data_IF_458328193446
#
_entry.id   IF_458328193446
#
_cell.length_a   1.000
_cell.length_b   1.000
_cell.length_c   1.000
_cell.angle_alpha   90.00
_cell.angle_beta   90.00
_cell.angle_gamma   90.00
#
_symmetry.space_group_name_H-M   'P 1'
#
loop_
_entity.id
_entity.type
_entity.pdbx_description
1 polymer ?
#
# COMPACT_ATOMS: atom_id res chain seq x y z
N UNK A 1 -12.00 -20.76 -26.79
CA UNK A 1 -11.93 -19.01 -26.79
C UNK A 1 -11.62 -19.03 -25.03
N UNK A 2 -10.46 -18.47 -24.52
CA UNK A 2 -10.63 -18.17 -23.48
C UNK A 2 -11.20 -16.72 -22.96
N UNK A 3 -12.37 -17.05 -22.26
CA UNK A 3 -12.63 -15.53 -21.20
C UNK A 3 -12.50 -14.87 -20.79
N UNK A 4 -11.59 -13.67 -21.60
CA UNK A 4 -10.43 -12.95 -20.76
C UNK A 4 -11.01 -12.12 -19.86
N UNK A 5 -11.15 -12.18 -18.50
CA UNK A 5 -11.82 -11.74 -17.85
C UNK A 5 -11.13 -10.18 -17.07
N UNK A 6 -10.10 -9.89 -17.94
CA UNK A 6 -9.38 -8.37 -18.20
C UNK A 6 -10.77 -7.58 -19.36
N UNK A 7 -11.16 -5.88 -18.43
CA UNK A 7 -11.97 -5.60 -19.33
C UNK A 7 -11.67 -5.58 -20.70
N UNK A 8 -12.65 -5.33 -21.57
CA UNK A 8 -12.45 -5.88 -22.98
C UNK A 8 -11.65 -4.40 -23.25
N UNK A 9 -10.53 -4.59 -24.12
CA UNK A 9 -10.44 -3.38 -25.02
C UNK A 9 -11.04 -2.20 -25.23
N UNK A 10 -12.03 -2.95 -25.63
CA UNK A 10 -13.68 -1.55 -26.08
C UNK A 10 -14.17 -0.89 -24.66
N UNK A 11 -14.41 -1.89 -23.67
CA UNK A 11 -15.23 -1.52 -22.46
C UNK A 11 -14.76 -0.28 -21.55
N UNK A 12 -13.67 -0.43 -21.56
CA UNK A 12 -12.68 0.53 -20.77
C UNK A 12 -12.58 1.91 -21.55
N UNK A 13 -12.50 2.04 -22.84
CA UNK A 13 -12.27 3.10 -23.99
C UNK A 13 -13.91 3.71 -24.21
N UNK A 14 -15.05 3.32 -24.09
CA UNK A 14 -16.27 3.16 -24.23
C UNK A 14 -16.97 3.95 -22.82
N UNK A 15 -16.01 3.49 -21.86
CA UNK A 15 -16.70 3.59 -20.56
C UNK A 15 -15.87 5.02 -20.10
N UNK A 16 -14.49 5.38 -20.59
CA UNK A 16 -14.22 6.82 -20.45
C UNK A 16 -14.83 7.78 -21.67
N UNK A 17 -15.02 7.50 -22.57
CA UNK A 17 -15.13 8.21 -23.47
C UNK A 17 -17.11 8.58 -23.27
N UNK A 18 -17.24 7.61 -23.10
CA UNK A 18 -19.29 7.38 -22.46
C UNK A 18 -19.60 8.37 -21.57
N UNK A 19 -18.79 8.91 -20.50
CA UNK A 19 -18.83 9.39 -19.15
C UNK A 19 -19.19 10.50 -18.73
N UNK A 20 -19.83 10.86 -20.11
CA UNK A 20 -20.90 12.36 -19.61
C UNK A 20 -22.06 11.83 -18.72
N UNK A 21 -22.25 11.09 -19.02
CA UNK A 21 -23.73 9.96 -18.54
C UNK A 21 -23.57 8.86 -17.63
N UNK A 22 -22.64 8.12 -17.39
CA UNK A 22 -22.25 7.17 -16.90
C UNK A 22 -23.59 6.71 -15.41
N UNK A 23 -23.10 7.87 -14.85
CA UNK A 23 -24.54 7.38 -13.51
C UNK A 23 -25.83 6.88 -13.20
N UNK A 24 -26.31 6.97 -14.77
CA UNK A 24 -27.79 6.77 -14.64
C UNK A 24 -27.79 4.93 -14.80
N UNK A 25 -26.91 4.88 -15.90
CA UNK A 25 -26.90 3.11 -16.91
C UNK A 25 -26.12 1.92 -15.57
N UNK A 26 -25.59 2.42 -14.87
CA UNK A 26 -25.25 1.31 -13.57
C UNK A 26 -25.78 1.43 -12.86
N UNK A 27 -26.60 1.83 -12.21
CA UNK A 27 -27.56 1.84 -11.49
C UNK A 27 -29.10 1.20 -11.56
N UNK A 28 -29.59 0.91 -12.47
CA UNK A 28 -30.46 0.18 -12.53
C UNK A 28 -30.60 -1.67 -13.14
N UNK A 29 -29.06 -1.88 -13.51
CA UNK A 29 -28.62 -3.02 -13.61
C UNK A 29 -27.68 -3.84 -12.44
N UNK A 30 -28.65 -4.52 -11.65
CA UNK A 30 -27.85 -5.27 -10.58
C UNK A 30 -27.54 -6.01 -10.98
N UNK A 31 -25.67 -5.84 -11.56
CA UNK A 31 -24.96 -7.21 -12.10
C UNK A 31 -24.77 -7.47 -10.90
N UNK A 32 -25.08 -8.86 -10.61
CA UNK A 32 -24.31 -10.06 -10.07
C UNK A 32 -22.76 -9.70 -10.50
N UNK A 33 -21.94 -8.83 -9.51
CA UNK A 33 -20.53 -9.46 -9.82
C UNK A 33 -20.05 -10.74 -10.02
N UNK A 34 -19.42 -11.09 -10.78
CA UNK A 34 -18.64 -11.98 -11.09
C UNK A 34 -17.47 -12.54 -10.44
N UNK A 35 -17.62 -13.66 -9.60
CA UNK A 35 -16.73 -14.59 -8.89
C UNK A 35 -15.95 -14.61 -9.82
N UNK A 36 -14.36 -14.21 -9.12
CA UNK A 36 -12.99 -14.08 -9.77
C UNK A 36 -12.51 -15.66 -9.15
N UNK A 37 -12.46 -16.70 -10.43
CA UNK A 37 -11.89 -17.98 -10.05
C UNK A 37 -10.49 -17.31 -9.39
N UNK A 38 -9.65 -17.46 -8.23
CA UNK A 38 -8.42 -17.22 -7.92
C UNK A 38 -7.26 -18.41 -8.06
N UNK A 39 -7.82 -19.34 -8.71
CA UNK A 39 -6.91 -20.66 -9.14
C UNK A 39 -6.67 -20.68 -10.55
N UNK A 40 -7.71 -20.17 -11.42
CA UNK A 40 -7.38 -19.45 -12.73
C UNK A 40 -6.48 -18.27 -12.90
N UNK A 41 -6.64 -17.30 -12.00
CA UNK A 41 -5.72 -16.22 -12.12
C UNK A 41 -4.53 -16.58 -12.21
N UNK A 42 -4.07 -17.32 -10.89
CA UNK A 42 -2.77 -17.70 -10.62
C UNK A 42 -2.27 -18.83 -11.38
N UNK A 43 -3.17 -19.57 -11.94
CA UNK A 43 -2.65 -20.09 -13.62
C UNK A 43 -1.93 -19.63 -14.35
N UNK A 44 -2.92 -18.81 -14.82
CA UNK A 44 -2.62 -17.15 -15.79
C UNK A 44 -1.27 -16.72 -15.11
N UNK A 45 -0.96 -16.27 -14.32
CA UNK A 45 0.10 -15.52 -13.99
C UNK A 45 1.08 -16.55 -14.18
N UNK A 46 1.22 -18.05 -13.66
CA UNK A 46 2.52 -18.66 -13.55
C UNK A 46 2.73 -19.09 -15.33
N UNK A 47 1.65 -18.91 -16.22
CA UNK A 47 2.25 -19.53 -17.61
C UNK A 47 2.65 -18.07 -18.42
N UNK A 48 2.07 -16.97 -17.91
CA UNK A 48 2.79 -15.89 -18.39
C UNK A 48 3.98 -15.33 -17.67
N UNK A 49 4.23 -15.81 -16.84
CA UNK A 49 5.31 -15.92 -16.71
C UNK A 49 6.68 -16.60 -17.45
N UNK A 50 6.07 -17.92 -17.48
CA UNK A 50 6.83 -19.20 -18.12
C UNK A 50 7.15 -18.70 -19.62
N UNK A 51 5.86 -17.83 -20.20
CA UNK A 51 5.95 -17.73 -21.86
C UNK A 51 7.27 -16.50 -21.73
N UNK A 52 7.72 -15.41 -20.74
CA UNK A 52 8.32 -13.89 -20.88
C UNK A 52 9.02 -14.64 -19.66
N UNK A 53 10.16 -15.09 -19.53
CA UNK A 53 11.47 -15.03 -18.18
C UNK A 53 12.07 -13.59 -18.89
N UNK A 54 12.18 -12.64 -19.14
CA UNK A 54 13.25 -11.60 -19.74
C UNK A 54 12.27 -10.16 -18.80
N UNK A 55 10.81 -11.04 -18.26
CA UNK A 55 10.14 -10.14 -17.40
C UNK A 55 11.19 -9.99 -16.18
N UNK A 56 11.50 -10.73 -15.84
CA UNK A 56 12.65 -10.83 -14.22
C UNK A 56 14.02 -9.49 -14.25
N UNK A 57 14.17 -9.22 -15.52
CA UNK A 57 14.74 -7.75 -15.66
C UNK A 57 14.23 -6.74 -15.48
N UNK A 58 12.69 -6.35 -16.09
CA UNK A 58 12.09 -5.57 -15.63
C UNK A 58 12.07 -5.29 -14.71
N UNK A 59 11.37 -6.46 -13.70
CA UNK A 59 11.59 -6.18 -12.22
C UNK A 59 12.40 -6.28 -11.08
N UNK A 60 13.37 -6.20 -11.63
CA UNK A 60 14.78 -6.41 -11.06
C UNK A 60 15.35 -4.69 -10.06
N UNK A 61 15.08 -3.95 -11.37
CA UNK A 61 14.79 -2.44 -10.46
C UNK A 61 14.27 -2.46 -9.18
N UNK A 62 12.70 -2.24 -9.23
CA UNK A 62 11.92 -2.17 -8.40
C UNK A 62 12.36 -3.13 -6.77
N UNK A 63 13.01 -4.16 -7.40
CA UNK A 63 13.13 -5.45 -6.48
C UNK A 63 14.72 -4.96 -5.72
N UNK A 64 15.66 -3.97 -6.24
CA UNK A 64 16.94 -3.26 -5.78
C UNK A 64 16.49 -2.43 -4.54
N UNK A 65 15.47 -1.53 -5.07
CA UNK A 65 14.87 -0.36 -4.50
C UNK A 65 14.15 -1.02 -3.18
N UNK A 66 13.40 -1.95 -3.09
CA UNK A 66 12.70 -3.20 -1.91
C UNK A 66 13.70 -3.21 -1.16
N UNK A 67 14.60 -3.77 -1.78
CA UNK A 67 16.20 -4.25 -0.65
C UNK A 67 16.70 -3.13 -0.27
N UNK A 68 16.86 -1.96 -0.54
CA UNK A 68 17.68 -1.19 -0.01
C UNK A 68 16.83 -0.22 0.71
N UNK A 69 15.65 -0.68 0.75
CA UNK A 69 14.05 0.40 1.69
C UNK A 69 14.24 -0.73 2.94
N UNK A 70 14.35 -1.90 2.95
CA UNK A 70 14.19 -2.61 4.40
C UNK A 70 15.44 -2.94 5.15
N UNK A 71 16.54 -1.67 4.45
CA UNK A 71 17.62 -1.67 5.74
C UNK A 71 17.60 -0.65 6.30
N UNK A 72 16.60 0.48 5.44
CA UNK A 72 15.83 2.05 6.48
C UNK A 72 15.26 1.57 7.01
N UNK A 73 14.74 1.80 8.68
CA UNK A 73 14.44 1.88 9.37
C UNK A 73 13.83 3.35 10.28
N UNK A 74 12.72 3.47 9.86
CA UNK A 74 12.60 5.31 10.01
C UNK A 74 12.04 5.17 11.73
N UNK A 75 12.07 4.28 12.87
CA UNK A 75 11.41 4.07 13.88
C UNK A 75 13.04 4.01 15.11
N UNK A 76 14.43 3.77 14.15
CA UNK A 76 15.65 3.95 14.80
C UNK A 76 16.36 5.26 15.09
N UNK A 77 15.12 6.20 14.35
CA UNK A 77 15.37 7.51 14.17
C UNK A 77 15.17 8.30 15.64
N UNK A 78 14.17 7.97 15.85
CA UNK A 78 13.39 8.34 16.78
C UNK A 78 14.16 8.69 18.10
N UNK A 79 14.45 9.62 18.56
CA UNK A 79 14.85 9.83 19.75
C UNK A 79 14.11 9.74 20.93
N UNK A 80 14.40 9.00 22.44
CA UNK A 80 13.73 8.35 23.17
C UNK A 80 12.89 9.75 23.85
N UNK A 81 13.92 11.18 23.91
CA UNK A 81 13.31 11.95 24.59
C UNK A 81 11.46 12.75 24.10
N UNK A 82 11.74 12.50 22.43
CA UNK A 82 10.53 12.75 22.02
C UNK A 82 9.28 12.43 22.32
N UNK A 83 8.84 11.47 22.88
CA UNK A 83 7.92 10.52 23.40
C UNK A 83 7.25 11.07 24.71
N UNK A 84 7.40 12.00 25.24
CA UNK A 84 7.47 12.86 26.48
C UNK A 84 6.87 13.88 26.15
N UNK A 85 6.53 14.37 24.69
CA UNK A 85 6.39 15.93 24.14
C UNK A 85 4.91 15.52 23.21
N UNK A 86 4.20 16.40 22.88
CA UNK A 86 2.84 16.77 22.31
C UNK A 86 2.67 15.76 21.03
N UNK A 87 1.54 15.19 20.76
CA UNK A 87 1.48 14.60 19.87
C UNK A 87 1.89 15.24 18.55
N UNK A 88 1.63 17.03 18.44
CA UNK A 88 2.20 17.32 16.83
C UNK A 88 3.50 16.98 16.66
N UNK A 89 4.34 17.38 18.33
CA UNK A 89 5.88 17.18 17.94
C UNK A 89 6.44 15.66 17.43
N UNK A 90 5.52 14.68 18.04
CA UNK A 90 6.10 13.27 17.67
C UNK A 90 5.54 12.89 16.69
N UNK A 91 4.68 13.87 15.74
CA UNK A 91 4.27 13.70 14.26
C UNK A 91 5.19 14.32 13.05
N UNK A 92 6.03 15.70 13.46
CA UNK A 92 6.91 16.00 13.38
C UNK A 92 7.88 15.27 13.26
N UNK A 93 8.75 14.89 14.29
CA UNK A 93 9.80 13.88 14.32
C UNK A 93 9.62 12.61 13.24
N UNK A 94 8.29 11.99 13.79
CA UNK A 94 8.02 10.93 12.50
C UNK A 94 7.83 10.90 11.07
N UNK A 95 7.80 12.46 10.98
CA UNK A 95 7.50 13.12 9.68
C UNK A 95 8.67 13.05 9.53
N UNK A 96 9.66 13.78 9.97
CA UNK A 96 11.28 14.44 9.84
C UNK A 96 12.15 12.94 9.51
N UNK A 97 12.20 11.99 10.55
CA UNK A 97 12.42 10.58 10.45
C UNK A 97 12.09 9.61 9.48
N UNK A 98 11.21 9.89 8.41
CA UNK A 98 9.99 9.53 7.67
C UNK A 98 10.61 9.98 6.43
N UNK A 99 11.43 10.96 6.37
CA UNK A 99 11.33 11.57 5.08
C UNK A 99 12.30 11.01 3.76
N UNK A 100 13.69 10.52 3.93
CA UNK A 100 14.21 10.01 3.39
C UNK A 100 13.86 8.15 3.10
N UNK A 101 13.25 7.43 3.99
CA UNK A 101 12.45 6.12 3.73
C UNK A 101 11.23 6.61 2.67
N UNK A 102 10.36 7.80 2.86
CA UNK A 102 9.36 7.57 2.13
C UNK A 102 10.12 8.01 0.81
N UNK A 103 11.04 9.04 0.52
CA UNK A 103 11.57 9.36 -0.83
C UNK A 103 12.00 8.09 -1.36
N UNK A 104 12.71 7.08 -0.80
CA UNK A 104 13.06 5.79 -1.68
C UNK A 104 11.77 5.14 -1.91
N UNK A 105 10.86 4.65 -1.29
CA UNK A 105 9.52 3.97 -1.06
C UNK A 105 8.45 4.63 -2.46
N UNK A 106 8.53 6.00 -2.37
CA UNK A 106 7.63 6.88 -3.34
C UNK A 106 8.75 6.42 -4.87
N UNK A 107 10.65 6.79 -4.64
CA UNK A 107 10.77 6.75 -6.45
C UNK A 107 10.87 5.35 -6.64
N UNK A 108 10.88 4.06 -5.28
CA UNK A 108 10.70 2.22 -5.72
C UNK A 108 8.87 2.21 -6.12
N UNK A 109 7.93 3.15 -6.05
CA UNK A 109 6.50 2.74 -6.40
C UNK A 109 6.04 3.50 -7.50
N UNK A 110 7.06 4.87 -8.27
CA UNK A 110 6.97 5.13 -9.77
C UNK A 110 7.38 4.04 -10.64
N UNK A 111 9.29 3.71 -10.00
CA UNK A 111 10.12 2.62 -10.53
C UNK A 111 9.01 1.15 -11.39
N UNK A 112 8.07 0.30 -9.83
CA UNK A 112 7.07 -0.74 -10.13
C UNK A 112 5.94 0.18 -10.86
N UNK A 113 5.42 0.89 -10.85
CA UNK A 113 4.54 1.45 -11.99
C UNK A 113 4.99 1.33 -13.20
N UNK A 114 5.96 1.95 -13.59
CA UNK A 114 7.08 1.90 -15.16
C UNK A 114 6.77 0.20 -15.51
N UNK A 115 7.60 -0.40 -14.38
CA UNK A 115 7.52 -2.11 -14.66
C UNK A 115 6.29 -3.02 -15.01
N UNK A 116 5.25 -2.19 -14.21
CA UNK A 116 3.39 -2.53 -14.51
C UNK A 116 3.06 -2.18 -15.78
N UNK A 117 3.64 -0.89 -16.34
CA UNK A 117 3.17 -0.37 -17.98
C UNK A 117 3.66 -1.37 -18.79
N UNK A 118 5.05 -1.53 -18.58
CA UNK A 118 6.12 -2.42 -19.73
C UNK A 118 5.11 -3.65 -19.32
N UNK A 119 4.71 -4.30 -18.41
CA UNK A 119 4.21 -5.81 -18.27
C UNK A 119 2.71 -5.82 -19.04
N UNK A 120 1.94 -4.60 -18.48
CA UNK A 120 0.61 -4.58 -19.69
C UNK A 120 0.65 -3.97 -21.06
N UNK A 121 1.66 -3.75 -21.25
CA UNK A 121 2.02 -3.52 -22.90
C UNK A 121 2.10 -4.45 -24.18
N UNK A 122 3.24 -5.37 -22.75
CA UNK A 122 3.57 -6.34 -23.28
C UNK A 122 2.21 -7.43 -23.38
N UNK A 123 1.89 -7.98 -22.37
CA UNK A 123 0.32 -8.29 -22.80
C UNK A 123 -0.56 -8.51 -23.50
N UNK A 124 -0.66 -7.17 -24.30
CA UNK A 124 -0.97 -6.08 -25.48
C UNK A 124 -0.45 -6.62 -26.89
N UNK A 125 0.75 -6.65 -26.77
CA UNK A 125 1.65 -6.38 -27.83
C UNK A 125 3.10 -7.59 -27.52
N UNK A 126 2.66 -9.00 -27.79
CA UNK A 126 3.38 -9.99 -27.63
C UNK A 126 4.95 -10.33 -28.01
N UNK A 127 5.17 -9.01 -28.79
CA UNK A 127 7.10 -8.72 -29.73
C UNK A 127 7.74 -7.94 -29.04
N UNK A 128 7.53 -7.77 -27.82
CA UNK A 128 8.15 -6.63 -27.03
C UNK A 128 9.50 -6.86 -26.49
N UNK A 129 10.61 -6.56 -27.45
CA UNK A 129 11.93 -6.83 -26.83
C UNK A 129 12.24 -6.25 -25.59
N UNK A 130 12.51 -7.01 -24.00
CA UNK A 130 12.24 -6.63 -22.53
C UNK A 130 13.85 -6.23 -22.34
N UNK A 131 14.15 -4.95 -21.89
CA UNK A 131 15.05 -4.29 -21.09
C UNK A 131 14.94 -3.96 -19.89
N UNK A 132 15.78 -3.85 -19.18
CA UNK A 132 15.91 -3.25 -17.69
C UNK A 132 15.56 -1.94 -17.61
N UNK A 133 15.68 -0.69 -18.85
CA UNK A 133 15.20 0.35 -18.79
C UNK A 133 13.97 0.61 -18.71
N UNK A 134 12.96 -0.45 -19.62
CA UNK A 134 11.54 -0.44 -19.66
C UNK A 134 10.67 -0.31 -18.22
N UNK A 135 11.55 -0.70 -16.94
CA UNK A 135 11.09 0.02 -15.54
C UNK A 135 11.00 1.48 -15.51
N UNK A 136 11.93 2.12 -16.38
CA UNK A 136 12.32 3.48 -15.99
C UNK A 136 10.88 4.24 -17.30
N UNK A 137 10.23 3.49 -17.89
CA UNK A 137 9.36 4.25 -18.94
C UNK A 137 8.89 5.64 -18.73
N UNK A 138 7.92 5.55 -16.85
CA UNK A 138 7.08 6.49 -16.86
C UNK A 138 7.98 7.41 -16.04
N UNK A 139 9.51 7.83 -15.82
CA UNK A 139 10.23 8.63 -15.33
C UNK A 139 10.74 9.70 -16.66
N UNK A 140 10.20 9.26 -17.89
CA UNK A 140 10.17 10.05 -18.99
C UNK A 140 9.13 11.04 -18.56
N UNK A 141 9.65 12.48 -19.16
CA UNK A 141 9.51 13.90 -18.52
C UNK A 141 8.03 13.77 -19.13
N UNK A 142 7.40 13.31 -20.48
CA UNK A 142 6.23 13.35 -20.95
C UNK A 142 5.08 12.48 -20.25
N UNK A 143 5.34 11.49 -19.32
CA UNK A 143 4.80 10.34 -18.23
C UNK A 143 4.65 11.52 -17.15
N UNK A 144 6.26 11.83 -16.39
CA UNK A 144 6.47 11.69 -15.42
C UNK A 144 5.63 12.57 -13.94
N UNK A 145 5.10 13.94 -14.32
CA UNK A 145 4.25 14.71 -13.63
C UNK A 145 2.85 13.82 -13.46
N UNK A 146 2.47 13.22 -15.04
CA UNK A 146 0.52 12.53 -14.94
C UNK A 146 1.12 11.33 -13.39
N UNK A 147 2.12 10.99 -13.12
CA UNK A 147 2.41 9.55 -12.73
C UNK A 147 2.75 10.20 -11.61
N UNK A 148 3.61 11.04 -10.82
CA UNK A 148 4.04 11.79 -9.69
C UNK A 148 2.72 11.93 -9.34
N UNK A 149 1.96 13.17 -9.82
CA UNK A 149 0.79 13.52 -8.75
C UNK A 149 -0.32 12.24 -8.67
N UNK A 150 -0.84 11.34 -9.14
CA UNK A 150 -1.10 10.70 -9.05
C UNK A 150 -1.01 9.76 -7.84
N UNK A 151 0.58 9.36 -7.83
CA UNK A 151 0.63 8.16 -6.47
C UNK A 151 1.05 9.01 -5.55
N UNK A 152 1.64 10.53 -5.44
CA UNK A 152 0.80 11.07 -4.70
C UNK A 152 0.01 11.60 -3.47
N UNK A 153 -1.13 12.02 -4.99
CA UNK A 153 -2.18 11.66 -4.36
C UNK A 153 -3.30 11.05 -3.52
N UNK A 154 -2.37 9.39 -3.89
CA UNK A 154 -3.10 8.16 -3.51
C UNK A 154 -2.89 8.15 -2.29
N UNK A 155 -1.09 8.45 -2.26
CA UNK A 155 -0.25 8.52 -0.74
C UNK A 155 -1.15 9.31 0.23
N UNK A 156 -1.05 10.32 -0.44
CA UNK A 156 -1.59 11.59 1.06
C UNK A 156 -3.27 10.97 1.46
N UNK A 157 -3.93 10.71 0.22
CA UNK A 157 -5.70 9.63 0.70
C UNK A 157 -5.20 8.89 1.77
N UNK A 158 -4.64 8.07 1.51
CA UNK A 158 -4.45 7.03 2.56
C UNK A 158 -3.44 7.70 3.78
N UNK A 159 -2.83 8.46 3.61
CA UNK A 159 -2.18 9.18 4.57
C UNK A 159 -3.68 9.13 5.82
N UNK A 160 -4.18 10.47 5.06
CA UNK A 160 -5.96 10.88 5.66
C UNK A 160 -6.09 9.77 6.80
N UNK A 161 -6.18 8.34 6.35
CA UNK A 161 -7.07 7.29 6.56
C UNK A 161 -6.25 6.70 7.17
N UNK A 162 -4.92 6.84 7.59
CA UNK A 162 -4.34 6.36 8.86
C UNK A 162 -4.05 7.24 9.59
N UNK A 163 -4.66 8.39 10.46
CA UNK A 163 -4.40 8.88 10.92
C UNK A 163 -4.63 8.64 12.40
N UNK A 164 -6.03 7.97 12.30
CA UNK A 164 -6.04 7.22 13.39
C UNK A 164 -5.00 6.38 14.19
N UNK A 165 -4.65 5.12 13.02
CA UNK A 165 -3.57 4.27 13.45
C UNK A 165 -2.47 5.07 13.85
N UNK A 166 -2.08 6.28 13.46
CA UNK A 166 -0.82 7.20 13.95
C UNK A 166 -1.04 7.45 15.65
N UNK A 167 -2.58 7.71 15.72
CA UNK A 167 -3.12 8.51 17.09
C UNK A 167 -2.52 7.05 18.21
N UNK A 168 -3.37 6.26 17.75
CA UNK A 168 -2.69 4.70 18.34
C UNK A 168 -1.59 4.51 18.68
N UNK A 169 -0.70 4.42 17.60
CA UNK A 169 0.95 3.85 17.79
C UNK A 169 1.42 5.35 18.83
N UNK A 170 0.98 6.71 18.64
CA UNK A 170 1.05 7.42 20.13
C UNK A 170 1.02 7.34 21.62
N UNK A 171 -0.22 6.69 21.58
CA UNK A 171 -0.56 6.43 22.60
C UNK A 171 0.21 5.18 23.49
N UNK A 172 0.11 4.21 22.14
CA UNK A 172 1.03 3.00 23.00
C UNK A 172 2.36 3.66 23.26
N UNK A 173 3.47 4.03 22.52
CA UNK A 173 4.49 4.90 22.85
C UNK A 173 4.40 5.55 24.16
N UNK A 174 3.63 6.72 24.25
CA UNK A 174 3.18 7.09 25.83
C UNK A 174 3.13 6.54 26.74
N UNK A 175 2.13 5.65 26.84
CA UNK A 175 2.18 4.81 27.76
C UNK A 175 3.41 3.50 28.32
N UNK A 176 4.24 3.57 26.82
CA UNK A 176 5.62 2.77 27.52
C UNK A 176 6.39 3.91 28.40
N UNK A 177 6.43 5.36 27.91
CA UNK A 177 7.38 6.09 28.41
C UNK A 177 6.91 6.14 30.11
N UNK A 178 5.53 6.58 30.16
CA UNK A 178 4.76 6.29 31.50
C UNK A 178 5.18 5.68 31.91
N UNK A 179 5.13 3.65 31.78
CA UNK A 179 5.46 2.79 32.56
C UNK A 179 7.34 3.22 32.85
N UNK A 180 7.64 3.46 32.25
CA UNK A 180 9.43 3.54 31.94
C UNK A 180 9.79 4.79 33.53
N UNK A 181 8.84 5.83 33.24
CA UNK A 181 9.41 7.16 34.13
C UNK A 181 8.44 6.53 35.59
N UNK A 182 7.52 5.78 35.80
CA UNK A 182 7.06 5.17 36.65
C UNK A 182 7.94 4.19 37.70
N UNK A 183 8.68 3.56 36.83
CA UNK A 183 9.08 2.29 37.32
C UNK A 183 10.72 3.30 38.02
N UNK A 184 11.41 3.83 37.20
CA UNK A 184 12.55 4.59 37.39
C UNK A 184 12.15 5.72 38.91
N UNK A 185 10.99 6.19 39.10
CA UNK A 185 10.89 7.02 40.15
C UNK A 185 10.90 5.85 41.70
N UNK A 186 10.01 4.45 41.27
CA UNK A 186 9.71 3.57 42.42
C UNK A 186 10.54 2.30 41.97
N UNK A 187 11.79 2.15 42.14
CA UNK A 187 12.66 1.45 41.90
C UNK A 187 12.34 0.23 43.19
N UNK A 188 11.54 0.18 43.76
CA UNK A 188 10.92 -0.83 44.58
C UNK A 188 9.48 -1.63 43.90
N UNK A 189 9.22 -1.12 43.01
CA UNK A 189 8.03 -1.75 42.20
C UNK A 189 8.86 -2.79 41.03
N UNK A 190 8.32 -4.07 41.81
CA UNK A 190 6.98 -4.49 41.72
C UNK A 190 6.94 -4.98 42.91
N UNK A 191 7.84 -5.51 44.54
CA UNK A 191 8.03 -5.84 45.53
C UNK A 191 7.21 -4.99 46.36
N UNK A 192 6.23 -4.01 46.34
CA UNK A 192 5.71 -2.97 47.30
C UNK A 192 4.11 -3.89 47.21
N UNK A 193 3.73 -3.43 48.26
CA UNK A 193 2.15 -3.64 48.45
C UNK A 193 1.21 -2.93 47.83
N UNK A 194 0.44 -3.22 46.64
CA UNK A 194 -0.51 -2.75 45.76
C UNK A 194 -1.61 -1.98 46.52
N UNK A 195 -1.71 -1.98 47.64
CA UNK A 195 -2.46 -0.49 48.44
C UNK A 195 -2.15 0.83 48.85
N UNK A 196 -0.74 1.23 47.83
CA UNK A 196 -0.34 2.59 47.60
C UNK A 196 -1.63 3.07 46.54
N UNK A 197 -2.00 4.21 46.80
CA UNK A 197 -2.95 5.17 45.96
C UNK A 197 -2.50 5.54 44.42
N UNK A 198 -1.01 5.75 44.61
CA UNK A 198 -0.18 6.05 44.15
C UNK A 198 -0.27 4.98 42.35
N UNK A 199 0.16 4.09 43.16
CA UNK A 199 -0.20 2.97 41.79
C UNK A 199 -1.53 2.10 41.76
N UNK A 200 -2.65 2.47 42.20
CA UNK A 200 -3.13 2.02 41.71
C UNK A 200 -4.02 3.07 40.94
N UNK A 201 -3.68 4.29 41.10
CA UNK A 201 -4.10 6.11 40.00
C UNK A 201 -2.92 5.56 38.55
N UNK A 202 -1.80 5.13 38.88
CA UNK A 202 -0.99 4.24 37.85
C UNK A 202 -1.39 3.62 36.93
N UNK A 203 -1.78 2.69 37.86
CA UNK A 203 -2.29 1.33 36.43
C UNK A 203 -3.90 1.91 35.55
N UNK A 204 -4.16 2.58 36.51
CA UNK A 204 -5.88 2.77 35.87
C UNK A 204 -5.10 3.64 34.74
N UNK A 205 -4.61 4.87 34.80
CA UNK A 205 -4.20 5.71 33.90
C UNK A 205 -3.35 4.63 32.49
N UNK A 206 -2.35 4.03 33.00
CA UNK A 206 -1.48 2.61 31.89
C UNK A 206 -2.48 2.73 31.65
N UNK A 207 -3.70 1.71 32.17
CA UNK A 207 -4.56 0.57 31.06
C UNK A 207 -5.25 1.49 30.32
N UNK A 208 -5.82 2.77 30.46
CA UNK A 208 -6.59 3.73 29.73
C UNK A 208 -5.91 3.90 28.39
N UNK A 209 -4.48 4.31 28.49
CA UNK A 209 -4.12 5.01 27.20
C UNK A 209 -3.66 3.84 26.61
N UNK A 210 -3.14 2.43 27.28
CA UNK A 210 -2.72 1.37 26.63
C UNK A 210 -4.10 0.94 25.71
N UNK A 211 -5.39 0.84 26.48
CA UNK A 211 -6.16 -0.26 25.70
C UNK A 211 -7.04 0.95 24.74
N UNK A 212 -6.83 1.94 25.20
CA UNK A 212 -7.26 3.16 24.24
C UNK A 212 -6.41 3.15 23.13
N UNK A 213 -5.40 3.00 22.83
CA UNK A 213 -3.87 2.56 22.05
C UNK A 213 -4.77 1.52 21.15
N UNK A 214 -4.71 0.24 21.76
CA UNK A 214 -5.03 -0.81 21.22
C UNK A 214 -6.83 -0.79 20.45
N UNK A 215 -7.30 0.03 20.63
CA UNK A 215 -9.07 -0.02 20.54
C UNK A 215 -8.92 1.38 19.24
N UNK A 216 -7.83 2.40 19.30
CA UNK A 216 -7.78 3.05 17.94
C UNK A 216 -7.37 2.51 17.02
N UNK A 217 -6.01 1.51 16.95
CA UNK A 217 -5.11 0.95 16.05
C UNK A 217 -6.09 0.42 15.13
N UNK A 218 -7.28 -0.62 16.08
CA UNK A 218 -8.01 -1.83 15.51
C UNK A 218 -9.31 -1.04 14.62
N UNK A 219 -9.40 -0.07 15.12
CA UNK A 219 -10.55 1.10 14.49
C UNK A 219 -9.68 1.83 12.93
N UNK A 220 -8.67 2.51 13.23
CA UNK A 220 -7.81 2.83 12.21
C UNK A 220 -7.77 1.80 10.88
N UNK A 221 -7.35 0.26 11.47
CA UNK A 221 -7.11 -0.43 10.55
C UNK A 221 -8.79 -1.22 9.70
N UNK A 222 -9.36 -0.76 10.30
CA UNK A 222 -11.09 -1.33 10.21
C UNK A 222 -11.51 -0.17 8.94
N UNK A 223 -10.84 0.97 9.10
CA UNK A 223 -11.07 2.09 8.53
C UNK A 223 -10.39 2.30 7.16
N UNK A 224 -9.05 2.00 7.68
CA UNK A 224 -7.94 2.07 6.51
C UNK A 224 -8.09 1.03 5.12
N UNK A 225 -8.02 -0.44 5.96
CA UNK A 225 -8.13 -1.30 5.35
C UNK A 225 -9.48 -1.35 3.96
N UNK A 226 -10.52 -0.80 4.10
CA UNK A 226 -11.33 -0.65 2.67
C UNK A 226 -10.99 0.35 1.93
N UNK A 227 -9.98 1.25 2.14
CA UNK A 227 -9.59 2.78 1.37
C UNK A 227 -8.35 2.02 0.85
N UNK A 228 -7.63 1.73 1.01
CA UNK A 228 -6.34 0.56 0.34
C UNK A 228 -6.81 0.19 -0.28
N UNK A 229 -7.93 -1.31 -0.57
CA UNK A 229 -8.55 -1.56 -1.29
C UNK A 229 -9.54 -0.79 -2.30
N UNK A 230 -9.66 0.19 -2.38
CA UNK A 230 -10.53 1.32 -3.11
C UNK A 230 -9.41 1.87 -4.00
N UNK A 231 -8.31 2.16 -3.97
CA UNK A 231 -6.58 2.60 -4.47
C UNK A 231 -6.47 1.27 -4.81
N UNK A 232 -6.42 0.48 -5.01
CA UNK A 232 -5.22 -1.10 -5.41
C UNK A 232 -5.08 -1.02 -6.61
N UNK A 233 -6.41 -0.26 -7.75
CA UNK A 233 -6.51 -0.67 -9.13
C UNK A 233 -5.82 0.77 -10.10
N UNK A 234 -4.92 1.29 -8.77
CA UNK A 234 -4.83 2.88 -9.33
C UNK A 234 -3.55 3.04 -10.10
N UNK A 235 -2.78 1.97 -10.02
CA UNK A 235 -1.23 1.87 -11.22
C UNK A 235 -1.87 1.61 -12.06
N UNK A 236 -2.75 0.40 -12.34
CA UNK A 236 -2.90 0.08 -13.83
C UNK A 236 -4.03 0.80 -14.42
N UNK A 237 -4.86 1.43 -13.56
CA UNK A 237 -5.31 2.50 -13.98
C UNK A 237 -4.57 4.00 -15.12
N UNK A 238 -3.75 3.77 -14.35
CA UNK A 238 -2.91 4.96 -14.61
C UNK A 238 -2.41 4.81 -15.69
N UNK A 239 -1.61 3.41 -15.88
CA UNK A 239 -0.86 2.94 -17.18
C UNK A 239 -1.92 2.94 -18.22
N UNK A 240 -3.45 2.73 -18.15
CA UNK A 240 -4.17 2.47 -19.29
C UNK A 240 -4.63 4.08 -19.60
N UNK A 241 -4.63 5.14 -18.77
CA UNK A 241 -5.18 6.86 -19.18
C UNK A 241 -4.24 7.22 -19.75
N UNK A 242 -2.78 6.86 -19.49
CA UNK A 242 -1.51 7.47 -19.97
C UNK A 242 -0.97 6.93 -21.46
N UNK A 243 -1.44 5.72 -21.62
CA UNK A 243 -1.42 5.13 -23.09
C UNK A 243 -2.16 6.29 -24.08
N UNK A 244 -3.79 6.29 -23.28
CA UNK A 244 -4.46 6.87 -24.56
C UNK A 244 -4.27 8.69 -24.14
N UNK A 245 -3.28 9.11 -23.55
CA UNK A 245 -3.06 10.54 -23.02
C UNK A 245 -4.02 11.96 -22.92
N UNK A 246 -4.98 10.42 -21.75
CA UNK A 246 -5.86 11.88 -20.82
C UNK A 246 -5.91 11.55 -19.30
N UNK A 247 -4.40 11.24 -19.06
CA UNK A 247 -4.64 10.56 -17.43
C UNK A 247 -4.69 12.02 -16.28
N UNK A 248 -5.68 12.17 -15.88
CA UNK A 248 -5.45 13.21 -14.89
C UNK A 248 -5.97 12.66 -13.39
N UNK A 249 -4.77 13.03 -12.45
CA UNK A 249 -4.58 12.32 -10.96
C UNK A 249 -6.16 12.11 -10.02
N UNK A 250 -6.37 12.93 -9.75
CA UNK A 250 -8.23 12.83 -9.23
C UNK A 250 -9.37 11.78 -10.01
N UNK A 251 -9.41 11.97 -11.32
CA UNK A 251 -10.01 10.69 -12.16
C UNK A 251 -9.48 9.32 -12.09
N UNK A 252 -8.11 9.04 -12.11
CA UNK A 252 -7.64 8.05 -12.04
C UNK A 252 -7.87 7.82 -10.73
N UNK A 253 -8.17 8.42 -9.68
CA UNK A 253 -8.34 7.67 -7.89
C UNK A 253 -9.62 7.41 -7.82
N UNK A 254 -10.75 8.05 -8.23
CA UNK A 254 -12.23 8.15 -8.22
C UNK A 254 -12.68 6.56 -9.14
N UNK A 255 -12.04 6.70 -10.36
CA UNK A 255 -12.27 5.17 -11.72
C UNK A 255 -11.87 4.47 -10.42
N UNK A 256 -10.68 4.33 -9.73
CA UNK A 256 -10.10 3.04 -8.95
C UNK A 256 -10.99 2.89 -8.19
N UNK A 257 -11.66 4.10 -7.00
CA UNK A 257 -12.80 3.66 -5.85
C UNK A 257 -13.74 2.68 -6.82
N UNK A 258 -14.74 3.15 -7.55
CA UNK A 258 -15.41 2.70 -8.30
C UNK A 258 -15.40 1.82 -8.91
N UNK A 259 -14.39 1.13 -9.55
CA UNK A 259 -14.10 -0.16 -10.29
C UNK A 259 -14.01 -1.11 -8.61
N UNK A 260 -13.50 -0.71 -7.89
CA UNK A 260 -13.17 -1.33 -6.65
C UNK A 260 -14.24 -1.57 -5.68
N UNK A 261 -15.74 -1.52 -6.38
CA UNK A 261 -16.77 -1.07 -5.50
C UNK A 261 -17.54 -2.94 -5.95
N UNK A 262 -17.76 -3.62 -4.52
CA UNK A 262 -17.89 -4.92 -4.64
C UNK A 262 -16.86 -5.85 -4.99
N UNK A 263 -15.75 -5.63 -5.14
CA UNK A 263 -14.30 -6.75 -5.76
C UNK A 263 -13.32 -6.47 -4.16
N UNK A 264 -13.32 -5.42 -3.18
CA UNK A 264 -12.46 -5.25 -2.19
C UNK A 264 -12.17 -6.31 -1.37
N UNK A 265 -13.40 -7.08 -1.12
CA UNK A 265 -13.07 -8.05 -0.42
C UNK A 265 -12.51 -9.46 -1.12
N UNK A 266 -12.78 -9.31 -2.44
CA UNK A 266 -12.03 -10.43 -3.70
C UNK A 266 -10.55 -10.54 -2.93
N UNK A 267 -10.07 -9.12 -3.71
CA UNK A 267 -8.88 -8.41 -3.30
C UNK A 267 -8.25 -8.73 -2.06
N UNK A 268 -8.93 -8.37 -0.60
CA UNK A 268 -8.26 -8.75 0.38
C UNK A 268 -7.94 -10.54 0.47
N UNK A 269 -8.74 -11.40 -0.18
CA UNK A 269 -8.54 -12.73 -0.13
C UNK A 269 -7.29 -13.03 -1.06
N UNK A 270 -7.38 -12.47 -2.14
CA UNK A 270 -6.09 -12.70 -2.66
C UNK A 270 -5.03 -12.59 -2.22
N UNK A 271 -4.61 -11.05 -1.22
CA UNK A 271 -3.56 -10.49 -1.11
C UNK A 271 -3.06 -11.47 0.50
N UNK A 272 -4.53 -12.32 1.08
CA UNK A 272 -4.14 -12.81 1.86
C UNK A 272 -3.56 -14.38 1.59
N UNK A 273 -4.13 -14.98 0.26
CA UNK A 273 -3.26 -15.76 -0.27
C UNK A 273 -1.91 -15.66 -0.83
N UNK A 274 -1.69 -14.61 -0.66
CA UNK A 274 -0.22 -14.51 -1.32
C UNK A 274 0.86 -13.99 -0.23
N UNK A 275 0.16 -14.16 1.26
CA UNK A 275 1.25 -13.66 2.60
C UNK A 275 2.20 -14.40 2.21
N UNK A 276 2.19 -15.66 2.35
CA UNK A 276 3.35 -16.49 2.10
C UNK A 276 4.50 -16.30 1.37
N UNK A 277 4.74 -15.79 0.02
CA UNK A 277 5.19 -14.97 -0.45
C UNK A 277 5.70 -13.38 0.40
N UNK A 278 4.93 -12.86 0.42
CA UNK A 278 5.23 -11.83 0.89
C UNK A 278 6.12 -11.88 2.69
N UNK A 279 5.56 -12.88 3.38
CA UNK A 279 6.62 -13.34 4.17
C UNK A 279 8.13 -13.75 3.70
N UNK A 280 7.58 -14.36 2.63
CA UNK A 280 9.17 -14.82 2.34
C UNK A 280 10.38 -13.73 1.74
N UNK A 281 9.37 -12.62 1.11
CA UNK A 281 9.90 -11.54 0.52
C UNK A 281 10.75 -11.03 1.65
N UNK A 282 9.99 -10.76 3.03
CA UNK A 282 10.29 -10.57 4.19
C UNK A 282 11.62 -11.25 4.99
N UNK A 283 11.44 -12.27 5.42
CA UNK A 283 12.74 -13.18 5.62
C UNK A 283 13.82 -12.91 5.07
N UNK A 284 13.91 -12.84 3.62
CA UNK A 284 14.79 -12.61 2.78
C UNK A 284 15.47 -11.24 2.75
N UNK A 285 15.27 -10.66 3.54
CA UNK A 285 15.13 -9.00 3.45
C UNK A 285 15.36 -8.58 1.53
N UNK A 286 14.51 -9.02 0.97
CA UNK A 286 13.72 -8.40 0.17
C UNK A 286 14.38 -9.55 -1.41
N UNK A 287 15.19 -10.21 -1.04
CA UNK A 287 16.09 -10.25 -2.28
C UNK A 287 15.06 -11.68 -3.37
N UNK A 288 14.35 -12.06 -2.26
CA UNK A 288 13.31 -13.19 -3.06
C UNK A 288 12.34 -12.46 -4.21
N UNK A 289 12.10 -10.81 -4.14
CA UNK A 289 11.22 -10.00 -4.72
C UNK A 289 11.71 -10.74 -6.13
N UNK A 290 12.96 -10.26 -6.40
CA UNK A 290 13.56 -10.62 -7.32
C UNK A 290 12.53 -11.59 -8.54
N UNK A 291 12.52 -12.69 -8.13
CA UNK A 291 11.89 -14.05 -8.57
C UNK A 291 9.82 -13.99 -8.06
N UNK A 292 9.54 -12.87 -7.00
CA UNK A 292 8.23 -13.35 -7.33
C UNK A 292 7.52 -11.85 -7.40
N UNK A 293 8.24 -10.70 -7.93
CA UNK A 293 7.40 -9.69 -8.04
C UNK A 293 7.38 -9.85 -10.10
N UNK A 294 7.70 -10.47 -10.57
CA UNK A 294 7.32 -11.27 -11.78
C UNK A 294 5.63 -11.74 -11.72
N UNK A 295 5.82 -13.09 -10.83
CA UNK A 295 4.32 -13.49 -10.84
C UNK A 295 3.43 -12.79 -9.90
N UNK A 296 3.84 -11.85 -8.92
CA UNK A 296 2.79 -11.16 -8.00
C UNK A 296 1.37 -10.27 -9.29
N UNK A 297 2.57 -9.51 -9.99
CA UNK A 297 2.16 -8.73 -11.25
C UNK A 297 2.14 -8.62 -12.39
N UNK A 298 1.93 -10.18 -12.80
CA UNK A 298 1.68 -10.55 -14.39
C UNK A 298 0.29 -11.32 -13.99
#
# INVERSE_FOLDING_TARGET
SPSSYFVPKGILYDFIKKNRNCHELWYNERMKYPKIDLKEVRQQAKQFQAEHPRLLLVFLLPSIFLILSSFISPLSLLDEGILEQSFFTFLMSLIQSSLFPLAVGFTSSIILAGALFTTINLYRISEIELSFKDSLSLLDNRFFTQTFLTLLLKRFYLFLWSIPNLFGVYLLFYSSAMARKFVELHPEFPAVDVTNSDIEHFLLTFALYFFGSVFLMILGTILYLPQYYAYSQVELLLCDTLAIGIAKPSRVLKTSRFLMKGYKFQRFVLDLQLLPWYFLIWISFGIASISIYPYIYS
#
